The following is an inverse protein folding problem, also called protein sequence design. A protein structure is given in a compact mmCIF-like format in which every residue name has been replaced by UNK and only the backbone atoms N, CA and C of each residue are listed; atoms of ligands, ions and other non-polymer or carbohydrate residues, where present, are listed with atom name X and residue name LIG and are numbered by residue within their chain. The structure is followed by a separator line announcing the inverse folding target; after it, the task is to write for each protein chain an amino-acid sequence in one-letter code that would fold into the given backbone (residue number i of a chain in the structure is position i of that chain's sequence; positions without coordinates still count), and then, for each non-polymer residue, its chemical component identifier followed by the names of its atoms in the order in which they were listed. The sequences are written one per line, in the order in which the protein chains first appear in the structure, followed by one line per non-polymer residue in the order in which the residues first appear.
data_IF_781358890119
#
_entry.id   IF_781358890119
#
_cell.length_a   1.000
_cell.length_b   1.000
_cell.length_c   1.000
_cell.angle_alpha   90.00
_cell.angle_beta   90.00
_cell.angle_gamma   90.00
#
_symmetry.space_group_name_H-M   'P 1'
#
loop_
_entity.id
_entity.type
_entity.pdbx_description
1 polymer ?
#
# COMPACT_ATOMS: atom_id res chain seq x y z
N UNK A 1 2.24 -29.43 -6.77
CA UNK A 1 2.13 -28.54 -7.14
C UNK A 1 0.78 -27.75 -6.59
N UNK A 2 1.11 -26.51 -5.57
CA UNK A 2 0.39 -25.68 -4.65
C UNK A 2 -0.60 -25.12 -5.84
N UNK A 3 -1.76 -25.11 -5.50
CA UNK A 3 -3.02 -24.46 -6.19
C UNK A 3 -2.93 -22.90 -6.25
N UNK A 4 -2.15 -22.03 -5.84
CA UNK A 4 -2.04 -20.87 -5.90
C UNK A 4 -0.98 -20.60 -7.02
N UNK A 5 0.26 -21.22 -7.13
CA UNK A 5 1.55 -20.61 -8.05
C UNK A 5 0.57 -21.02 -9.39
N UNK A 6 -0.17 -22.48 -10.10
CA UNK A 6 -0.90 -22.61 -11.09
C UNK A 6 -1.89 -21.23 -11.68
N UNK A 7 -2.45 -20.63 -10.81
CA UNK A 7 -3.61 -19.48 -10.60
C UNK A 7 -2.81 -18.09 -10.87
N UNK A 8 -1.26 -17.94 -10.87
CA UNK A 8 -0.44 -16.63 -10.91
C UNK A 8 0.53 -16.73 -12.08
N UNK A 9 0.36 -18.11 -12.52
CA UNK A 9 1.52 -18.63 -14.04
C UNK A 9 0.51 -18.58 -14.90
N UNK A 10 -0.89 -19.07 -14.51
CA UNK A 10 -1.98 -18.96 -15.70
C UNK A 10 -2.42 -17.55 -15.96
N UNK A 11 -2.74 -16.67 -14.73
CA UNK A 11 -2.60 -15.15 -14.87
C UNK A 11 -1.79 -13.90 -15.56
N UNK A 12 -0.82 -14.30 -15.46
CA UNK A 12 0.56 -13.55 -16.17
C UNK A 12 0.76 -14.22 -17.50
N UNK A 13 0.34 -15.08 -17.79
CA UNK A 13 0.73 -16.01 -19.29
C UNK A 13 -0.57 -15.65 -19.95
N UNK A 14 -1.82 -15.30 -19.25
CA UNK A 14 -3.31 -14.85 -19.76
C UNK A 14 -3.02 -13.30 -20.11
N UNK A 15 -2.13 -12.75 -18.98
CA UNK A 15 -2.01 -10.99 -19.54
C UNK A 15 -0.84 -10.80 -20.28
N UNK A 16 0.14 -11.65 -20.12
CA UNK A 16 1.13 -11.66 -21.25
C UNK A 16 0.81 -11.69 -22.51
N UNK A 17 -0.37 -12.67 -23.04
CA UNK A 17 -0.61 -12.62 -24.38
C UNK A 17 -1.92 -12.09 -24.99
N UNK A 18 -2.87 -11.60 -24.21
CA UNK A 18 -3.75 -11.04 -24.23
C UNK A 18 -4.19 -9.53 -23.92
N UNK A 19 -2.68 -8.84 -23.72
CA UNK A 19 -2.89 -7.55 -23.52
C UNK A 19 -3.66 -6.57 -25.17
N UNK A 20 -3.52 -7.12 -26.31
CA UNK A 20 -3.55 -6.23 -27.46
C UNK A 20 -5.00 -6.66 -27.69
N UNK A 21 -6.39 -7.38 -27.51
CA UNK A 21 -7.15 -7.79 -27.46
C UNK A 21 -8.24 -7.71 -26.18
N UNK A 22 -7.72 -7.72 -24.99
CA UNK A 22 -8.74 -7.41 -23.99
C UNK A 22 -9.74 -5.85 -23.88
N UNK A 23 -10.85 -5.88 -23.67
CA UNK A 23 -11.92 -5.23 -23.68
C UNK A 23 -12.01 -5.11 -22.02
N UNK A 24 -12.96 -3.98 -21.79
CA UNK A 24 -13.07 -3.10 -20.49
C UNK A 24 -13.51 -3.97 -19.36
N UNK A 25 -14.15 -5.05 -19.56
CA UNK A 25 -14.94 -5.79 -18.92
C UNK A 25 -14.33 -7.10 -18.92
N UNK A 26 -13.07 -7.45 -19.28
CA UNK A 26 -11.91 -8.70 -19.12
C UNK A 26 -11.12 -8.08 -18.54
N UNK A 27 -10.65 -7.03 -18.67
CA UNK A 27 -9.44 -6.72 -18.09
C UNK A 27 -10.02 -5.99 -16.37
N UNK A 28 -11.04 -5.51 -16.33
CA UNK A 28 -11.65 -4.97 -14.73
C UNK A 28 -11.87 -6.63 -14.11
N UNK A 29 -12.49 -7.69 -14.85
CA UNK A 29 -12.50 -9.04 -14.20
C UNK A 29 -11.61 -9.86 -14.02
N UNK A 30 -10.24 -9.66 -14.66
CA UNK A 30 -8.93 -9.89 -14.31
C UNK A 30 -8.54 -9.07 -12.93
N UNK A 31 -8.55 -8.28 -12.68
CA UNK A 31 -8.07 -6.96 -12.29
C UNK A 31 -8.65 -7.29 -10.11
N UNK A 32 -10.25 -7.73 -10.88
CA UNK A 32 -11.03 -7.69 -9.68
C UNK A 32 -10.63 -9.45 -8.92
N UNK A 33 -10.49 -10.42 -10.06
CA UNK A 33 -10.22 -11.84 -9.26
C UNK A 33 -8.78 -11.82 -8.81
N UNK A 34 -7.90 -10.94 -9.60
CA UNK A 34 -6.50 -10.69 -8.54
C UNK A 34 -6.94 -10.00 -7.13
N UNK A 35 -7.53 -8.92 -7.79
CA UNK A 35 -6.80 -8.72 -6.48
C UNK A 35 -8.13 -8.93 -4.75
N UNK A 36 -9.52 -9.80 -5.23
CA UNK A 36 -9.68 -10.46 -4.63
C UNK A 36 -9.49 -11.97 -3.86
N UNK A 37 -8.31 -12.53 -4.60
CA UNK A 37 -7.29 -13.59 -4.04
C UNK A 37 -6.18 -13.06 -3.60
N UNK A 38 -5.79 -11.97 -3.61
CA UNK A 38 -4.19 -11.38 -3.19
C UNK A 38 -4.38 -10.78 -1.85
N UNK A 39 -5.61 -9.77 -1.85
CA UNK A 39 -5.85 -9.43 -0.93
C UNK A 39 -7.24 -9.60 -0.12
N UNK A 40 -7.79 -10.09 1.12
CA UNK A 40 -8.90 -10.63 1.60
C UNK A 40 -10.25 -9.28 1.14
N UNK A 41 -9.42 -8.51 0.52
CA UNK A 41 -10.13 -6.95 0.14
C UNK A 41 -11.62 -7.39 -1.04
N UNK A 42 -12.33 -6.99 -1.05
CA UNK A 42 -13.47 -7.23 -1.48
C UNK A 42 -13.81 -7.02 -2.64
N UNK A 43 -12.93 -7.10 -3.71
CA UNK A 43 -13.56 -6.11 -4.95
C UNK A 43 -14.32 -6.82 -6.11
N UNK A 44 -15.02 -8.01 -6.00
CA UNK A 44 -15.95 -8.92 -6.24
C UNK A 44 -17.07 -7.81 -6.81
N UNK A 45 -17.39 -7.12 -7.92
CA UNK A 45 -18.44 -6.67 -8.53
C UNK A 45 -18.87 -7.80 -9.37
N UNK A 46 -20.28 -7.95 -9.12
CA UNK A 46 -21.20 -8.53 -9.73
C UNK A 46 -21.07 -8.20 -11.04
N UNK A 47 -21.04 -9.14 -12.37
CA UNK A 47 -20.72 -8.98 -13.93
C UNK A 47 -21.79 -8.10 -14.09
N UNK A 48 -23.18 -7.96 -13.66
CA UNK A 48 -24.30 -7.70 -14.26
C UNK A 48 -24.26 -5.76 -14.39
N UNK A 49 -23.69 -5.06 -13.35
CA UNK A 49 -24.00 -3.87 -13.24
C UNK A 49 -23.05 -3.38 -14.53
N UNK A 50 -22.78 -3.85 -14.97
CA UNK A 50 -20.62 -3.19 -16.11
C UNK A 50 -21.64 -3.37 -17.77
N UNK A 51 -22.73 -3.77 -17.74
CA UNK A 51 -23.29 -3.75 -18.61
C UNK A 51 -23.90 -2.72 -19.91
N UNK A 52 -23.56 -1.75 -19.81
CA UNK A 52 -24.23 -0.59 -20.02
C UNK A 52 -23.57 0.82 -20.59
N UNK A 53 -22.17 0.15 -21.43
CA UNK A 53 -21.12 1.02 -22.59
C UNK A 53 -20.95 0.26 -23.66
N UNK A 54 -21.54 0.23 -24.78
CA UNK A 54 -21.15 -0.04 -26.34
C UNK A 54 -20.82 1.46 -26.50
N UNK A 55 -19.19 1.69 -27.09
CA UNK A 55 -19.13 2.79 -27.54
C UNK A 55 -17.88 2.90 -27.76
N UNK A 56 -17.36 2.59 -29.04
CA UNK A 56 -15.86 3.03 -29.51
C UNK A 56 -14.69 2.65 -28.64
N UNK A 57 -13.96 1.52 -29.24
CA UNK A 57 -12.58 0.18 -28.76
C UNK A 57 -11.82 1.49 -28.46
N UNK A 58 -11.34 2.14 -29.44
CA UNK A 58 -9.93 3.26 -29.01
C UNK A 58 -10.04 4.22 -27.37
N UNK A 59 -10.89 4.44 -27.51
CA UNK A 59 -11.51 5.56 -26.08
C UNK A 59 -11.27 4.16 -24.68
N UNK A 60 -12.09 3.35 -25.09
CA UNK A 60 -12.39 2.30 -23.71
C UNK A 60 -10.89 1.39 -23.14
N UNK A 61 -9.81 1.86 -24.11
CA UNK A 61 -8.15 1.14 -24.59
C UNK A 61 -7.34 2.40 -23.22
N UNK A 62 -7.80 3.22 -23.84
CA UNK A 62 -7.10 4.36 -23.23
C UNK A 62 -7.41 4.95 -21.42
N UNK A 63 -8.91 4.43 -21.10
CA UNK A 63 -9.36 4.94 -20.21
C UNK A 63 -8.99 3.39 -18.86
N UNK A 64 -9.09 2.66 -19.24
CA UNK A 64 -8.15 1.61 -18.26
C UNK A 64 -7.11 1.15 -18.70
N UNK A 65 -6.47 2.20 -19.53
CA UNK A 65 -4.62 1.42 -20.35
C UNK A 65 -3.71 1.07 -18.91
N UNK A 66 -3.96 1.82 -17.89
CA UNK A 66 -2.72 1.81 -16.63
C UNK A 66 -3.39 0.31 -16.03
N UNK A 67 -4.56 -0.04 -16.05
CA UNK A 67 -4.81 -1.69 -15.38
C UNK A 67 -4.29 -2.69 -15.78
N UNK A 68 -3.99 -2.72 -16.65
CA UNK A 68 -3.13 -3.90 -17.62
C UNK A 68 -1.68 -3.89 -16.97
N UNK A 69 -0.95 -2.95 -17.38
CA UNK A 69 0.50 -2.39 -16.14
C UNK A 69 0.63 -2.94 -15.03
N UNK A 70 -0.76 -2.92 -14.21
CA UNK A 70 -0.83 -2.47 -12.53
C UNK A 70 -0.64 -4.11 -12.53
N UNK A 71 -1.64 -5.45 -12.69
CA UNK A 71 -1.97 -6.17 -12.63
C UNK A 71 -0.02 -7.06 -13.23
N UNK A 72 0.34 -6.70 -14.06
CA UNK A 72 1.70 -7.58 -14.67
C UNK A 72 2.93 -7.22 -13.66
N UNK A 73 3.07 -5.62 -13.24
CA UNK A 73 3.80 -5.50 -12.65
C UNK A 73 3.93 -6.49 -11.43
N UNK A 74 2.79 -6.14 -10.56
CA UNK A 74 2.29 -6.83 -9.52
C UNK A 74 2.73 -8.41 -9.70
N UNK A 75 2.48 -9.15 -10.86
CA UNK A 75 2.13 -10.97 -11.38
C UNK A 75 3.88 -11.08 -11.52
N UNK A 76 4.95 -9.89 -11.91
CA UNK A 76 6.11 -10.04 -12.06
C UNK A 76 6.80 -10.21 -10.73
N UNK A 77 7.10 -9.36 -9.96
CA UNK A 77 7.46 -9.34 -8.61
C UNK A 77 7.14 -10.10 -7.89
N UNK A 78 5.72 -10.63 -7.63
CA UNK A 78 5.07 -11.74 -6.93
C UNK A 78 6.19 -13.24 -6.79
N UNK A 79 6.53 -13.32 -8.69
CA UNK A 79 7.43 -14.13 -9.38
C UNK A 79 8.89 -14.00 -8.52
N UNK A 80 9.38 -13.10 -8.64
CA UNK A 80 10.56 -12.50 -8.23
C UNK A 80 10.52 -12.80 -6.55
N UNK A 81 9.77 -13.37 -5.85
CA UNK A 81 10.27 -13.38 -4.13
C UNK A 81 9.61 -15.31 -4.44
N UNK A 82 9.59 -15.77 -5.46
CA UNK A 82 9.67 -17.43 -5.28
C UNK A 82 11.19 -17.57 -5.58
N UNK A 83 11.72 -18.44 -5.20
CA UNK A 83 13.38 -18.85 -4.88
C UNK A 83 13.27 -19.72 -6.44
N UNK A 84 12.23 -20.36 -7.31
CA UNK A 84 12.45 -20.79 -8.17
C UNK A 84 12.47 -20.33 -9.75
N UNK A 85 12.00 -18.93 -9.25
CA UNK A 85 12.56 -17.39 -10.40
C UNK A 85 13.15 -16.74 -10.49
N UNK A 86 13.68 -16.58 -9.79
CA UNK A 86 14.81 -15.40 -9.45
C UNK A 86 15.66 -15.41 -10.77
N UNK A 87 15.22 -14.15 -11.54
CA UNK A 87 16.13 -13.62 -12.97
C UNK A 87 15.50 -12.41 -12.68
N UNK A 88 17.33 -11.62 -12.76
CA UNK A 88 17.29 -10.14 -12.59
C UNK A 88 16.68 -9.99 -13.53
N UNK A 89 16.28 -9.84 -15.13
CA UNK A 89 15.91 -9.54 -15.64
C UNK A 89 13.68 -9.05 -15.30
N UNK A 90 13.64 -10.32 -14.38
CA UNK A 90 12.34 -10.05 -13.85
C UNK A 90 12.09 -8.94 -12.99
N UNK A 91 12.96 -8.89 -12.26
CA UNK A 91 12.77 -7.62 -11.37
C UNK A 91 13.00 -5.92 -12.33
N UNK A 92 13.67 -6.12 -13.01
CA UNK A 92 13.47 -4.69 -14.34
C UNK A 92 11.71 -4.77 -14.84
N UNK A 93 11.52 -6.28 -15.31
CA UNK A 93 10.02 -6.22 -15.41
C UNK A 93 9.31 -5.75 -15.00
N UNK A 94 9.19 -5.85 -14.22
CA UNK A 94 8.09 -5.91 -12.95
C UNK A 94 8.32 -3.78 -12.83
N UNK A 95 9.37 -3.39 -12.41
CA UNK A 95 9.23 -1.97 -12.70
C UNK A 95 9.19 -1.56 -14.15
N UNK A 96 9.50 -1.43 -15.14
CA UNK A 96 8.74 -0.93 -16.03
C UNK A 96 7.15 -1.22 -16.72
N UNK A 97 6.69 -2.27 -15.60
CA UNK A 97 5.30 -2.24 -16.17
C UNK A 97 4.61 -1.64 -15.22
N UNK A 98 5.21 -1.31 -14.08
CA UNK A 98 4.76 -0.05 -12.79
C UNK A 98 5.06 1.38 -13.22
N UNK A 99 6.25 1.73 -13.84
CA UNK A 99 6.55 2.67 -14.43
C UNK A 99 5.35 3.18 -15.78
N UNK A 100 5.11 2.34 -16.83
CA UNK A 100 4.34 1.97 -17.39
C UNK A 100 2.47 2.16 -17.00
N UNK A 101 1.97 1.91 -16.24
CA UNK A 101 0.67 1.64 -15.19
C UNK A 101 1.24 3.63 -14.77
N UNK A 102 1.81 3.84 -14.50
CA UNK A 102 1.68 5.30 -13.23
C UNK A 102 2.00 6.60 -14.54
N UNK A 103 2.75 5.85 -15.76
CA UNK A 103 2.88 6.82 -16.86
C UNK A 103 1.55 7.35 -17.40
N UNK A 104 0.84 6.24 -17.78
CA UNK A 104 -0.69 5.89 -18.57
C UNK A 104 -1.76 6.64 -17.86
N UNK A 105 -1.92 6.24 -15.97
CA UNK A 105 -2.60 6.89 -15.50
C UNK A 105 -2.61 8.18 -15.13
N UNK A 106 -1.67 8.82 -15.30
CA UNK A 106 -1.43 10.53 -14.92
C UNK A 106 -1.49 11.01 -16.80
N UNK A 107 -1.60 10.41 -17.29
CA UNK A 107 -2.13 10.81 -18.89
C UNK A 107 -4.09 10.60 -18.62
N UNK A 108 -4.30 9.44 -18.56
CA UNK A 108 -5.65 8.98 -18.88
C UNK A 108 -6.65 9.81 -17.80
N UNK A 109 -6.21 10.22 -16.27
CA UNK A 109 -7.12 10.81 -15.11
C UNK A 109 -6.62 11.42 -14.99
N UNK A 110 -7.95 12.68 -14.44
CA UNK A 110 -7.70 14.42 -14.15
C UNK A 110 -8.31 14.47 -13.15
N UNK A 111 -8.94 13.47 -12.47
CA UNK A 111 -9.86 13.62 -11.20
C UNK A 111 -10.80 12.17 -11.03
N UNK A 112 -11.42 11.83 -9.73
CA UNK A 112 -11.91 10.75 -9.59
C UNK A 112 -13.51 11.56 -9.37
N UNK A 113 -14.18 10.60 -10.12
CA UNK A 113 -15.50 10.87 -10.76
C UNK A 113 -16.59 9.11 -10.51
N UNK A 114 -17.81 9.26 -10.57
CA UNK A 114 -18.38 8.16 -10.57
C UNK A 114 -18.25 7.16 -11.65
N UNK A 115 -17.63 6.83 -12.73
CA UNK A 115 -17.34 6.35 -13.78
C UNK A 115 -15.75 5.44 -13.61
N UNK A 116 -15.21 6.24 -12.84
CA UNK A 116 -13.41 6.18 -12.89
C UNK A 116 -12.77 5.60 -11.57
N UNK A 117 -13.70 5.95 -10.14
CA UNK A 117 -13.16 5.94 -9.22
C UNK A 117 -12.99 4.49 -8.37
N UNK A 118 -13.10 3.36 -8.99
CA UNK A 118 -13.20 1.47 -8.99
C UNK A 118 -11.62 1.60 -9.98
N UNK A 119 -11.57 1.86 -10.86
CA UNK A 119 -10.44 1.55 -11.59
C UNK A 119 -9.24 2.44 -10.93
N UNK A 120 -9.58 3.47 -10.77
CA UNK A 120 -8.02 4.26 -9.77
C UNK A 120 -7.64 4.45 -8.78
N UNK A 121 -8.81 2.97 -7.89
CA UNK A 121 -8.72 2.59 -6.71
C UNK A 121 -7.81 1.42 -6.72
N UNK A 122 -8.03 0.49 -7.97
CA UNK A 122 -7.53 -0.60 -7.56
C UNK A 122 -6.46 -0.32 -8.46
N UNK A 123 -5.94 0.87 -9.31
CA UNK A 123 -4.53 1.51 -9.43
C UNK A 123 -3.28 1.77 -8.47
N UNK A 124 -4.60 2.57 -7.83
CA UNK A 124 -3.75 3.08 -5.91
C UNK A 124 -3.13 1.78 -5.24
N UNK A 125 -3.96 0.87 -4.92
CA UNK A 125 -4.17 -0.49 -4.01
C UNK A 125 -2.91 -0.88 -4.52
N UNK A 126 -2.97 -1.26 -6.37
CA UNK A 126 -1.87 -1.85 -6.60
C UNK A 126 -0.66 -1.74 -6.91
N UNK A 127 -0.23 -0.19 -7.00
CA UNK A 127 0.56 0.56 -6.80
C UNK A 127 1.19 0.81 -5.29
N UNK A 128 0.52 0.78 -4.37
CA UNK A 128 0.92 0.39 -2.67
C UNK A 128 1.52 -1.25 -2.79
N UNK A 129 0.70 -1.90 -3.47
CA UNK A 129 1.01 -3.40 -2.96
C UNK A 129 2.67 -3.66 -3.67
N UNK A 130 2.66 -3.12 -5.03
CA UNK A 130 4.22 -3.45 -5.51
C UNK A 130 5.27 -2.45 -4.73
N UNK A 131 5.02 -1.41 -4.25
CA UNK A 131 6.06 -1.02 -3.91
C UNK A 131 6.58 -1.70 -2.46
N UNK A 132 5.44 -1.87 -1.73
CA UNK A 132 5.69 -3.09 -0.72
C UNK A 132 6.65 -4.28 -0.96
N UNK A 133 6.14 -4.64 -1.92
CA UNK A 133 6.73 -5.90 -2.62
C UNK A 133 8.57 -5.96 -3.11
N UNK A 134 8.29 -4.85 -3.74
CA UNK A 134 9.83 -4.49 -4.24
C UNK A 134 10.76 -4.01 -3.01
N UNK A 135 10.08 -3.21 -1.99
CA UNK A 135 10.89 -3.16 -0.63
C UNK A 135 11.32 -4.05 -0.21
N UNK A 136 10.62 -5.45 -0.62
CA UNK A 136 11.27 -7.14 0.43
C UNK A 136 12.91 -7.42 -0.37
N UNK A 137 12.18 -7.03 -1.89
CA UNK A 137 13.81 -7.09 -2.62
C UNK A 137 15.00 -6.53 -2.85
N UNK A 138 14.59 -5.54 -2.47
CA UNK A 138 15.89 -4.41 -2.65
C UNK A 138 17.18 -4.77 -1.68
N UNK A 139 18.41 -4.53 -2.16
CA UNK A 139 19.33 -4.79 -1.43
C UNK A 139 19.37 -4.23 -0.54
N UNK A 140 20.09 -4.49 0.46
CA UNK A 140 20.20 -3.72 1.63
C UNK A 140 21.23 -1.97 1.04
N UNK A 141 22.12 -1.94 0.42
CA UNK A 141 22.52 -0.41 0.17
C UNK A 141 21.52 0.20 -0.75
N UNK A 142 20.34 0.06 -1.68
CA UNK A 142 19.76 0.56 -1.86
C UNK A 142 18.51 0.76 -1.01
N UNK A 143 18.17 0.28 0.42
CA UNK A 143 16.84 0.31 1.05
C UNK A 143 16.88 1.04 1.77
N UNK A 144 15.45 2.50 1.50
CA UNK A 144 15.42 3.41 1.60
C UNK A 144 14.19 3.40 2.48
N UNK A 145 14.26 3.71 4.00
CA UNK A 145 13.51 3.43 4.86
C UNK A 145 12.08 4.09 4.65
N UNK A 146 11.97 5.30 4.21
CA UNK A 146 11.25 6.24 4.09
C UNK A 146 10.21 6.02 3.11
N UNK A 147 10.67 5.13 1.90
CA UNK A 147 9.82 5.05 0.49
C UNK A 147 8.73 4.64 0.91
N UNK A 148 8.33 3.77 1.20
CA UNK A 148 6.70 3.39 1.75
C UNK A 148 6.10 4.52 2.37
N UNK A 149 6.37 4.87 3.15
CA UNK A 149 5.91 6.30 3.90
C UNK A 149 5.51 7.09 2.87
N UNK A 150 6.30 7.95 2.19
CA UNK A 150 6.21 8.54 1.13
C UNK A 150 5.36 8.22 0.38
N UNK A 151 4.41 6.58 0.02
CA UNK A 151 3.79 6.14 -0.94
C UNK A 151 2.76 6.60 -0.38
N UNK A 152 3.08 6.14 0.97
CA UNK A 152 1.40 6.32 1.72
C UNK A 152 0.88 7.07 1.92
N UNK A 153 1.42 8.31 2.23
CA UNK A 153 1.06 9.48 2.16
C UNK A 153 1.04 10.21 0.85
N UNK A 154 1.43 10.05 -0.02
CA UNK A 154 1.59 10.25 -1.56
C UNK A 154 -0.37 10.34 -2.18
N UNK A 155 -0.43 8.93 -1.25
CA UNK A 155 -1.73 7.61 -1.52
C UNK A 155 -3.15 8.60 -0.98
N UNK A 156 -2.72 9.91 0.30
CA UNK A 156 -3.98 9.98 0.93
C UNK A 156 -5.02 10.62 0.04
N UNK A 157 -4.43 11.91 -0.66
CA UNK A 157 -5.18 12.96 -1.27
C UNK A 157 -6.19 12.00 -2.09
N UNK A 158 -5.75 11.09 -2.89
CA UNK A 158 -6.55 9.60 -4.22
C UNK A 158 -7.50 8.97 -2.98
N UNK A 159 -7.16 8.65 -1.96
CA UNK A 159 -7.76 8.28 -1.05
C UNK A 159 -9.17 8.65 -0.54
N UNK A 160 -9.15 9.74 -0.50
CA UNK A 160 -10.06 10.90 0.40
C UNK A 160 -11.08 11.08 -1.11
N UNK A 161 -10.70 11.19 -2.00
CA UNK A 161 -11.71 11.15 -2.90
C UNK A 161 -12.39 9.97 -3.36
N UNK A 162 -11.74 8.74 -3.85
CA UNK A 162 -11.85 7.73 -3.64
C UNK A 162 -12.82 7.31 -2.95
N UNK A 163 -12.23 7.69 -1.32
CA UNK A 163 -13.33 6.98 -0.53
C UNK A 163 -14.86 7.54 -0.39
N UNK A 164 -15.09 8.75 -1.13
CA UNK A 164 -16.46 9.21 -1.23
C UNK A 164 -17.27 8.67 -2.02
N UNK A 165 -16.76 7.61 -2.91
CA UNK A 165 -17.13 6.98 -3.75
C UNK A 165 -17.54 5.30 -3.46
N UNK A 166 -16.51 4.87 -2.42
CA UNK A 166 -16.51 3.73 -1.88
C UNK A 166 -17.64 3.78 -1.25
N UNK A 167 -17.70 4.66 -0.20
CA UNK A 167 -18.46 4.75 0.96
C UNK A 167 -20.55 4.64 1.14
N UNK A 168 -20.20 5.05 -0.15
CA UNK A 168 -21.93 5.37 -1.16
C UNK A 168 -22.02 3.64 -1.91
N UNK A 169 -21.22 2.85 -2.15
CA UNK A 169 -21.21 1.95 -3.05
C UNK A 169 -21.73 0.67 -2.05
N UNK A 170 -22.17 -0.64 -3.19
CA UNK A 170 -22.29 -1.82 -2.74
C UNK A 170 -21.29 -2.71 -1.83
N UNK A 171 -20.28 -2.21 -2.55
CA UNK A 171 -18.74 -2.87 -2.20
C UNK A 171 -18.40 -2.11 -0.77
N UNK A 172 -18.97 -1.32 -0.43
CA UNK A 172 -19.20 -0.47 1.46
C UNK A 172 -19.81 -1.93 2.35
N UNK A 173 -20.90 -2.27 1.87
CA UNK A 173 -21.62 -3.10 2.68
C UNK A 173 -20.85 -4.70 2.61
N UNK A 174 -19.58 -4.78 1.46
CA UNK A 174 -19.46 -6.30 1.15
C UNK A 174 -17.84 -5.84 2.44
N UNK A 175 -17.58 -4.95 2.04
CA UNK A 175 -16.37 -4.49 3.43
C UNK A 175 -16.85 -4.88 4.70
N UNK A 176 -17.94 -4.50 5.32
CA UNK A 176 -18.27 -4.56 6.88
C UNK A 176 -18.56 -5.84 7.13
N UNK A 177 -19.31 -6.34 5.59
CA UNK A 177 -19.60 -7.91 6.62
C UNK A 177 -18.80 -8.93 6.70
N UNK A 178 -17.27 -8.74 5.95
CA UNK A 178 -16.09 -9.18 6.29
C UNK A 178 -15.69 -8.74 7.72
N UNK A 179 -15.32 -7.57 7.97
CA UNK A 179 -14.82 -6.87 9.35
C UNK A 179 -14.40 -8.00 10.58
N UNK A 180 -15.51 -8.53 11.11
CA UNK A 180 -15.60 -9.71 11.38
C UNK A 180 -14.51 -10.93 11.58
N UNK A 181 -14.50 -11.29 10.13
CA UNK A 181 -13.66 -12.42 10.02
C UNK A 181 -12.06 -12.26 10.37
N UNK A 182 -11.83 -10.57 10.05
CA UNK A 182 -10.26 -10.25 10.57
C UNK A 182 -10.86 -9.64 11.65
N UNK A 183 -11.48 -9.54 12.81
CA UNK A 183 -11.47 -9.31 14.16
C UNK A 183 -10.78 -10.03 14.93
N UNK A 184 -9.68 -10.66 15.35
CA UNK A 184 -9.64 -12.17 15.65
C UNK A 184 -8.89 -10.93 17.10
N UNK A 185 -8.76 -11.63 18.32
CA UNK A 185 -8.20 -10.90 19.86
C UNK A 185 -6.69 -10.50 19.28
N UNK A 186 -6.44 -9.43 19.40
CA UNK A 186 -4.90 -9.29 19.31
C UNK A 186 -4.51 -9.30 20.97
N UNK A 187 -3.02 -9.87 21.00
CA UNK A 187 -2.50 -9.55 22.49
C UNK A 187 -2.41 -8.28 23.14
N UNK A 188 -2.72 -7.97 24.41
CA UNK A 188 -2.66 -6.71 24.91
C UNK A 188 -1.48 -5.82 23.79
N UNK A 189 -1.75 -4.97 23.64
CA UNK A 189 -1.18 -3.93 23.00
C UNK A 189 -0.20 -3.02 24.15
N UNK A 190 0.63 -3.04 24.33
CA UNK A 190 1.79 -2.35 25.27
C UNK A 190 2.43 -1.15 24.41
N UNK A 191 2.37 -0.79 22.84
CA UNK A 191 3.07 0.15 22.27
C UNK A 191 2.48 1.64 22.65
N UNK A 192 1.51 1.37 23.10
CA UNK A 192 0.37 2.80 23.66
C UNK A 192 0.95 3.18 25.11
N UNK A 193 1.52 2.33 26.06
CA UNK A 193 2.24 2.25 27.16
C UNK A 193 3.85 3.24 26.79
N UNK A 194 4.43 2.16 25.92
CA UNK A 194 6.04 2.59 25.52
C UNK A 194 5.72 4.08 24.85
N UNK A 195 4.56 4.32 24.09
CA UNK A 195 4.38 5.71 23.34
C UNK A 195 4.51 6.83 24.55
N UNK A 196 3.73 6.38 25.77
CA UNK A 196 3.51 7.42 26.66
C UNK A 196 4.46 7.30 27.36
N UNK A 197 5.59 6.58 27.54
CA UNK A 197 6.97 6.92 28.10
C UNK A 197 7.96 7.63 26.99
N UNK A 198 7.89 7.18 26.05
CA UNK A 198 8.57 8.58 24.74
C UNK A 198 7.96 9.35 25.13
N UNK A 199 6.83 10.03 25.23
CA UNK A 199 5.84 11.73 25.33
C UNK A 199 6.95 12.25 26.58
N UNK A 200 7.51 11.63 27.34
CA UNK A 200 8.25 11.68 28.61
C UNK A 200 9.84 11.91 28.53
N UNK A 201 10.31 11.45 26.85
CA UNK A 201 11.95 10.94 26.51
C UNK A 201 12.24 12.92 26.65
N UNK A 202 13.61 12.96 26.90
CA UNK A 202 14.38 14.10 26.81
C UNK A 202 14.58 14.18 25.19
N UNK A 203 14.73 15.04 24.60
CA UNK A 203 15.23 15.54 23.32
C UNK A 203 17.07 16.59 23.71
N UNK A 204 17.71 15.54 22.60
CA UNK A 204 19.15 16.25 22.58
C UNK A 204 18.89 17.68 22.76
N UNK A 205 19.95 17.76 23.38
CA UNK A 205 19.94 20.03 23.90
C UNK A 205 20.17 20.44 22.67
N UNK A 206 20.79 20.23 21.32
CA UNK A 206 20.65 20.44 19.81
C UNK A 206 19.49 20.32 19.40
N UNK A 207 18.51 19.75 19.59
CA UNK A 207 17.04 19.57 18.98
C UNK A 207 16.53 21.20 19.07
N UNK A 208 16.16 21.22 17.65
CA UNK A 208 14.98 23.15 17.73
C UNK A 208 14.06 23.07 18.30
N UNK A 209 13.29 23.57 18.80
CA UNK A 209 12.24 23.54 19.74
C UNK A 209 10.72 23.24 18.60
N UNK A 210 10.67 23.61 17.29
CA UNK A 210 10.08 23.13 16.07
C UNK A 210 10.13 21.69 15.81
N UNK A 211 11.42 21.57 15.49
CA UNK A 211 11.67 20.09 15.38
C UNK A 211 10.50 18.75 16.91
N UNK A 212 10.74 19.83 17.82
CA UNK A 212 10.13 19.14 18.97
C UNK A 212 8.71 19.20 18.94
N UNK A 213 8.17 19.80 18.21
CA UNK A 213 6.75 20.69 18.12
C UNK A 213 5.97 19.54 17.28
N UNK A 214 6.93 19.56 16.46
CA UNK A 214 6.19 18.26 15.27
C UNK A 214 6.72 16.69 15.35
N UNK A 215 7.48 16.61 16.27
CA UNK A 215 7.72 14.93 17.09
C UNK A 215 6.47 14.82 17.87
N UNK A 216 6.19 16.19 18.82
CA UNK A 216 5.15 15.98 19.21
C UNK A 216 3.71 15.62 19.02
N UNK A 217 3.31 16.12 17.93
CA UNK A 217 2.31 16.42 17.03
C UNK A 217 2.14 15.30 16.45
N UNK A 218 3.37 14.47 15.98
CA UNK A 218 3.08 12.86 15.37
C UNK A 218 3.17 11.94 16.07
N UNK A 219 3.66 12.13 17.22
CA UNK A 219 3.38 11.18 18.95
C UNK A 219 2.06 11.25 18.68
N UNK A 220 1.67 12.20 19.14
CA UNK A 220 0.08 12.01 19.50
C UNK A 220 -0.77 11.18 18.90
N UNK A 221 -0.58 11.68 17.64
CA UNK A 221 -1.33 11.37 15.97
C UNK A 221 -0.95 10.29 16.25
N UNK A 222 -0.22 9.41 16.83
CA UNK A 222 0.13 7.95 16.32
C UNK A 222 -0.60 6.85 17.44
N UNK A 223 -0.71 8.06 18.33
CA UNK A 223 -1.41 7.08 20.17
C UNK A 223 -2.94 7.19 19.36
N UNK A 224 -3.21 8.11 18.64
CA UNK A 224 -5.03 8.40 18.39
C UNK A 224 -5.10 7.16 17.25
N UNK A 225 -4.05 7.06 16.37
CA UNK A 225 -4.29 6.38 15.15
C UNK A 225 -4.14 5.02 16.01
N UNK A 226 -2.83 4.22 17.05
CA UNK A 226 -3.07 3.32 17.39
C UNK A 226 -4.37 2.63 17.83
N UNK A 227 -4.94 3.53 19.04
CA UNK A 227 -5.99 3.40 19.48
C UNK A 227 -7.65 3.11 18.67
N UNK A 228 -7.36 4.17 17.62
CA UNK A 228 -8.42 3.39 16.18
C UNK A 228 -8.91 2.32 15.54
N UNK A 229 -6.98 1.99 15.11
CA UNK A 229 -6.60 0.62 14.32
C UNK A 229 -7.11 -0.70 15.60
N UNK A 230 -6.88 0.04 16.96
CA UNK A 230 -6.82 -0.85 17.98
C UNK A 230 -5.46 -1.83 17.87
N UNK A 231 -4.51 -1.18 17.59
CA UNK A 231 -2.89 -2.04 17.45
C UNK A 231 -3.21 -2.86 16.59
N UNK A 232 -4.18 -3.43 15.35
CA UNK A 232 -4.25 -3.91 14.48
C UNK A 232 -4.45 -2.87 13.19
N UNK A 233 -3.37 -2.35 11.89
CA UNK A 233 -4.51 -1.95 10.78
C UNK A 233 -4.51 -3.28 9.81
N UNK A 234 -5.88 -2.85 9.44
CA UNK A 234 -6.32 -4.14 8.75
C UNK A 234 -7.14 -3.78 7.25
N UNK A 235 -6.85 -2.54 7.10
CA UNK A 235 -7.05 -1.79 5.37
C UNK A 235 -6.75 -1.17 5.12
N UNK A 236 -6.44 -0.27 3.67
CA UNK A 236 -5.31 0.84 3.17
C UNK A 236 -5.76 2.33 3.73
N UNK A 237 -6.69 2.60 4.20
CA UNK A 237 -7.53 3.44 4.67
C UNK A 237 -6.78 3.98 6.04
N UNK A 238 -6.56 2.54 7.33
CA UNK A 238 -6.03 2.61 8.02
C UNK A 238 -4.45 2.56 8.10
N UNK A 239 -3.59 1.98 6.81
CA UNK A 239 -1.93 2.56 6.44
C UNK A 239 -2.40 3.92 6.15
N UNK A 240 -2.91 4.15 5.61
CA UNK A 240 -2.50 5.60 5.14
C UNK A 240 -2.67 6.66 5.78
N UNK A 241 -3.89 6.53 6.86
CA UNK A 241 -3.99 7.96 7.51
C UNK A 241 -2.94 8.29 8.30
N UNK A 242 -1.97 7.50 9.33
CA UNK A 242 -0.81 8.10 10.33
C UNK A 242 0.16 9.01 9.46
N UNK A 243 0.15 8.07 8.69
CA UNK A 243 1.64 8.74 6.91
C UNK A 243 0.99 10.38 6.63
N UNK A 244 -0.39 10.42 6.92
CA UNK A 244 -0.92 11.26 5.83
C UNK A 244 -1.15 12.48 6.60
N UNK A 245 -0.97 12.45 8.22
CA UNK A 245 -1.56 13.08 9.29
C UNK A 245 0.01 13.77 10.12
N UNK A 246 1.19 13.32 9.57
CA UNK A 246 1.98 13.98 10.00
C UNK A 246 2.93 15.18 9.74
N UNK A 247 3.29 16.20 10.07
CA UNK A 247 3.39 17.74 9.66
C UNK A 247 5.29 17.33 8.53
N UNK A 248 5.20 18.43 7.40
CA UNK A 248 6.65 17.93 6.71
C UNK A 248 7.54 18.02 7.51
N UNK A 249 7.58 19.26 8.34
CA UNK A 249 8.47 19.31 9.13
C UNK A 249 9.24 17.85 10.42
N UNK A 250 8.20 16.85 10.68
CA UNK A 250 8.17 15.76 10.98
C UNK A 250 9.31 14.88 10.01
N UNK A 251 8.80 15.15 8.69
CA UNK A 251 9.84 14.62 7.49
C UNK A 251 11.20 14.76 7.38
N UNK A 252 11.07 15.92 7.90
CA UNK A 252 12.19 16.92 7.52
C UNK A 252 13.50 16.13 8.73
N UNK A 253 12.91 16.02 10.31
CA UNK A 253 13.13 15.21 11.28
C UNK A 253 13.44 13.55 10.99
N UNK A 254 13.05 13.33 10.11
CA UNK A 254 13.49 11.59 9.70
C UNK A 254 14.45 11.60 9.25
N UNK A 255 14.22 12.40 8.03
CA UNK A 255 15.37 12.88 6.87
C UNK A 255 16.76 13.19 7.77
N UNK A 256 16.44 14.30 8.62
CA UNK A 256 17.80 14.40 9.55
C UNK A 256 18.33 13.55 10.53
N UNK A 257 17.63 12.18 10.59
CA UNK A 257 17.72 11.35 11.85
C UNK A 257 17.55 11.36 13.14
N UNK A 258 16.66 12.37 13.29
CA UNK A 258 16.58 12.94 14.80
C UNK A 258 16.24 11.73 15.56
N UNK A 259 16.84 11.21 16.70
CA UNK A 259 16.43 10.25 17.58
C UNK A 259 15.07 10.32 18.15
N UNK A 260 14.36 11.58 18.22
CA UNK A 260 12.73 10.78 18.76
C UNK A 260 11.95 10.30 17.84
N UNK A 261 12.56 11.52 16.48
CA UNK A 261 11.60 10.91 15.21
C UNK A 261 11.87 9.37 14.76
N UNK A 262 12.88 9.03 14.64
CA UNK A 262 12.90 7.57 14.36
C UNK A 262 12.26 6.51 15.07
N UNK A 263 12.32 7.16 16.48
CA UNK A 263 11.75 6.05 17.58
C UNK A 263 10.25 5.91 17.72
N UNK A 264 9.51 7.43 17.12
CA UNK A 264 7.94 7.60 16.87
C UNK A 264 7.98 6.65 15.39
N UNK A 265 8.92 6.44 14.60
CA UNK A 265 8.53 6.02 12.96
C UNK A 265 8.68 4.58 13.69
N UNK A 266 9.95 3.79 14.53
CA UNK A 266 9.89 2.61 14.82
C UNK A 266 8.80 2.14 15.31
N UNK A 267 8.36 2.92 16.40
CA UNK A 267 6.36 2.28 16.91
C UNK A 267 5.64 2.45 15.90
N UNK A 268 5.68 3.40 14.93
CA UNK A 268 4.73 2.77 14.13
C UNK A 268 4.91 1.68 12.98
N UNK A 269 6.05 1.47 13.28
CA UNK A 269 6.78 -0.48 12.41
C UNK A 269 5.73 -1.28 13.24
N UNK A 270 5.96 -1.38 14.30
CA UNK A 270 5.69 -2.31 15.56
C UNK A 270 4.33 -2.15 15.41
N UNK A 271 2.94 -1.36 15.47
CA UNK A 271 2.13 -1.31 15.00
C UNK A 271 1.43 -2.02 13.70
N UNK A 272 2.50 -1.68 12.45
CA UNK A 272 2.11 -2.12 10.76
C UNK A 272 2.71 -3.93 11.22
N UNK A 273 3.92 -4.21 11.95
CA UNK A 273 3.97 -5.54 12.04
C UNK A 273 2.88 -6.48 12.20
N UNK A 274 1.61 -5.84 13.22
CA UNK A 274 0.53 -6.93 13.54
C UNK A 274 -0.49 -6.66 12.88
N UNK A 275 -0.27 -5.73 11.27
CA UNK A 275 -1.20 -6.09 10.41
C UNK A 275 -1.34 -7.53 9.86
N UNK A 276 -2.63 -8.53 9.37
CA UNK A 276 -2.61 -9.60 8.69
C UNK A 276 -1.79 -9.71 7.83
N UNK A 277 -1.23 -10.90 7.43
CA UNK A 277 0.16 -10.86 6.78
C UNK A 277 -0.25 -11.05 5.65
N UNK A 278 0.45 -10.47 4.96
CA UNK A 278 0.28 -10.71 3.25
C UNK A 278 1.61 -10.78 2.22
N UNK A 279 1.67 -11.09 1.33
CA UNK A 279 2.65 -11.67 0.68
C UNK A 279 3.62 -10.35 0.08
N UNK A 280 3.03 -9.19 0.28
CA UNK A 280 3.53 -7.99 -0.49
C UNK A 280 3.93 -7.27 1.02
N UNK A 281 3.51 -7.43 2.40
CA UNK A 281 4.18 -6.72 3.42
C UNK A 281 4.89 -7.65 3.85
N UNK A 282 5.45 -9.24 3.69
CA UNK A 282 6.19 -9.67 4.41
C UNK A 282 7.39 -8.75 4.73
N UNK A 283 8.40 -9.21 6.27
CA UNK A 283 9.14 -8.83 6.85
C UNK A 283 9.75 -7.10 6.22
N UNK A 284 8.74 -6.38 5.40
CA UNK A 284 9.57 -5.01 5.52
C UNK A 284 9.21 -4.40 7.04
N UNK A 285 8.28 -4.03 7.74
CA UNK A 285 8.13 -3.45 8.42
C UNK A 285 9.48 -3.98 9.52
N UNK A 286 9.96 -4.84 9.29
CA UNK A 286 11.26 -4.98 10.62
C UNK A 286 12.64 -4.96 10.02
N UNK A 287 12.68 -4.78 8.30
CA UNK A 287 13.85 -4.07 7.79
C UNK A 287 13.61 -2.43 7.89
N UNK A 288 12.82 -1.68 7.85
CA UNK A 288 12.38 -0.92 7.86
C UNK A 288 13.01 -0.21 9.55
N UNK A 289 12.36 -1.10 11.06
CA UNK A 289 12.61 -0.82 11.98
C UNK A 289 14.07 -1.00 12.20
N UNK A 290 14.77 -1.82 11.32
CA UNK A 290 15.90 -2.36 12.08
C UNK A 290 17.11 -0.66 10.96
N UNK A 291 16.52 -0.79 9.93
CA UNK A 291 17.21 0.63 9.42
C UNK A 291 17.12 1.59 10.48
N UNK A 292 16.34 1.87 10.73
CA UNK A 292 15.72 3.05 11.75
C UNK A 292 16.38 3.45 13.00
N UNK A 293 16.94 2.00 13.56
CA UNK A 293 17.35 1.68 14.90
C UNK A 293 18.93 1.66 14.65
N UNK A 294 19.02 1.40 13.45
CA UNK A 294 20.74 1.36 13.21
C UNK A 294 21.46 3.06 13.28
N UNK A 295 20.31 3.87 12.67
CA UNK A 295 21.00 5.14 12.84
C UNK A 295 20.15 6.21 14.34
N UNK A 296 20.57 5.36 15.23
CA UNK A 296 20.04 5.86 16.67
C UNK A 296 21.34 5.82 17.19
N UNK A 297 22.54 5.21 16.46
CA UNK A 297 23.87 4.72 16.76
C UNK A 297 24.16 3.93 17.97
N UNK A 298 25.49 3.14 18.42
CA UNK A 298 25.20 2.56 19.93
C UNK A 298 24.98 3.09 21.11
N UNK A 299 24.58 2.62 22.15
CA UNK A 299 24.17 2.93 23.32
C UNK A 299 24.74 3.04 23.88
#
# INVERSE_FOLDING_TARGET
MHPSLSFWSELSLALDYYPVLANEKELLSHTTAFFSKTDWAPFTLSQDKLLTLEGDYDWQKKRLGYLLPTISSLCVIHQTLQPEYQSSDMHAKAIQHNITASARFRHAEHGVNEGNWLPILMFGVGHIMFNFAVAQSAPDYSFEYLDIFHVLRGAARLGDEVGTFLEKSELSGMLERRRPEIAQPSEPDNSLQAMNELSQAEYPEDTLEETRTHCHHALESLKWWTRFVRGVPRNWKQFILWPASVTDGFITALVEKQPVALLIYIYWCVVMHRAPRRWYTDGWHQRVAFAAMSELGPE
#
